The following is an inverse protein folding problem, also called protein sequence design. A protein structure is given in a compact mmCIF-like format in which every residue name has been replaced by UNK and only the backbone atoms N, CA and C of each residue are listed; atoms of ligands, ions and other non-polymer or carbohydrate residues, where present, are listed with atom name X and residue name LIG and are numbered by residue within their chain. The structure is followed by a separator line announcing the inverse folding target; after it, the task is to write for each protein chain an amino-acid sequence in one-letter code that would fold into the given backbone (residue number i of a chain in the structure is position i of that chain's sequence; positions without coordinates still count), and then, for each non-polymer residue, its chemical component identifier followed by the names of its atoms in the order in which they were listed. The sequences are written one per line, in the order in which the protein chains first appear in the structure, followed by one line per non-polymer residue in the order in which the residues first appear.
data_IF_211360559895
#
_entry.id   IF_211360559895
#
_cell.length_a   1.000
_cell.length_b   1.000
_cell.length_c   1.000
_cell.angle_alpha   90.00
_cell.angle_beta   90.00
_cell.angle_gamma   90.00
#
_symmetry.space_group_name_H-M   'P 1'
#
loop_
_entity.id
_entity.type
_entity.pdbx_description
1 polymer ?
#
# COMPACT_ATOMS: atom_id res chain seq x y z
N UNK A 1 -41.16 25.06 7.03
CA UNK A 1 -39.82 25.13 6.91
C UNK A 1 -39.76 23.62 6.58
N UNK A 2 -39.64 23.20 5.49
CA UNK A 2 -39.23 21.34 5.66
C UNK A 2 -37.63 21.23 5.33
N UNK A 3 -37.35 20.88 6.67
CA UNK A 3 -36.29 20.43 6.84
C UNK A 3 -35.79 19.00 6.08
N UNK A 4 -35.10 18.81 4.97
CA UNK A 4 -35.05 17.96 4.29
C UNK A 4 -33.72 17.40 4.59
N UNK A 5 -33.77 16.33 5.42
CA UNK A 5 -32.87 15.35 6.13
C UNK A 5 -31.77 14.92 4.57
N UNK A 6 -30.69 15.11 3.83
CA UNK A 6 -29.82 14.80 3.22
C UNK A 6 -29.13 13.42 3.78
N UNK A 7 -29.54 11.99 3.64
CA UNK A 7 -28.95 10.67 3.91
C UNK A 7 -27.74 10.41 2.81
N UNK A 8 -26.77 11.31 3.43
CA UNK A 8 -25.50 10.48 2.70
C UNK A 8 -25.36 8.94 2.34
N UNK A 9 -25.56 9.02 1.22
CA UNK A 9 -25.15 7.18 1.28
C UNK A 9 -23.85 6.57 1.70
N UNK A 10 -23.37 6.03 2.58
CA UNK A 10 -22.50 5.47 2.71
C UNK A 10 -21.94 4.15 1.80
N UNK A 11 -21.36 4.68 1.40
CA UNK A 11 -20.82 3.36 0.38
C UNK A 11 -20.06 2.15 1.00
N UNK A 12 -20.51 1.08 1.00
CA UNK A 12 -19.49 0.08 1.22
C UNK A 12 -17.98 -0.02 0.49
N UNK A 13 -17.03 -0.30 1.77
CA UNK A 13 -15.75 -0.32 1.49
C UNK A 13 -15.92 -1.54 0.88
N UNK A 14 -15.59 -1.62 -0.35
CA UNK A 14 -15.24 -2.87 -0.80
C UNK A 14 -14.20 -3.14 -1.00
N UNK A 15 -13.32 -4.15 -0.17
CA UNK A 15 -11.59 -4.12 -0.40
C UNK A 15 -11.47 -5.13 -1.09
N UNK A 16 -9.88 -5.01 -1.47
CA UNK A 16 -10.01 -6.10 -2.82
C UNK A 16 -8.77 -7.11 -2.32
N UNK A 17 -8.85 -8.16 -0.99
CA UNK A 17 -9.05 -8.86 -0.29
C UNK A 17 -7.56 -9.78 -1.46
N UNK A 18 -6.71 -10.85 -0.30
CA UNK A 18 -5.79 -11.32 -1.51
C UNK A 18 -5.49 -12.31 -0.76
N UNK A 19 -4.57 -13.51 -0.68
CA UNK A 19 -3.09 -14.14 -0.34
C UNK A 19 -2.06 -14.27 -0.82
N UNK A 20 -0.73 -14.15 -0.48
CA UNK A 20 0.47 -14.32 -1.06
C UNK A 20 0.54 -15.93 -0.97
N UNK A 21 0.41 -16.58 -1.51
CA UNK A 21 0.61 -18.41 -1.38
C UNK A 21 1.72 -18.69 -1.65
N UNK A 22 2.92 -18.20 -2.97
CA UNK A 22 3.78 -17.89 -3.20
C UNK A 22 4.85 -16.98 -3.65
N UNK A 23 6.31 -16.69 -3.47
CA UNK A 23 6.58 -17.28 -2.50
C UNK A 23 5.81 -17.51 -1.07
N UNK A 24 5.73 -17.86 -0.07
CA UNK A 24 4.73 -17.98 1.34
C UNK A 24 4.89 -16.31 1.92
N UNK A 25 3.69 -16.11 1.96
CA UNK A 25 3.52 -14.63 2.89
C UNK A 25 4.08 -14.78 4.12
N UNK A 26 4.99 -13.96 4.64
CA UNK A 26 5.39 -13.95 6.08
C UNK A 26 4.35 -14.06 7.37
N UNK A 27 2.91 -13.55 7.24
CA UNK A 27 2.15 -13.59 7.51
C UNK A 27 0.39 -13.25 7.07
N UNK A 28 -0.53 -13.37 7.48
CA UNK A 28 -1.88 -13.22 7.02
C UNK A 28 -2.90 -12.88 8.17
N UNK A 29 -3.62 -11.90 8.39
CA UNK A 29 -4.27 -11.02 9.17
C UNK A 29 -5.42 -9.90 8.30
N UNK A 30 -6.54 -10.17 7.93
CA UNK A 30 -7.10 -9.22 7.06
C UNK A 30 -7.27 -8.10 7.70
N UNK A 31 -7.53 -8.35 8.80
CA UNK A 31 -7.69 -6.81 9.27
C UNK A 31 -7.12 -5.77 9.53
N UNK A 32 -4.93 -6.68 9.43
CA UNK A 32 -3.92 -5.90 9.15
C UNK A 32 -3.77 -5.44 7.80
N UNK A 33 -4.24 -6.21 6.90
CA UNK A 33 -3.62 -5.78 5.53
C UNK A 33 -3.41 -4.58 5.08
N UNK A 34 -4.63 -3.36 5.35
CA UNK A 34 -4.46 -2.46 5.10
C UNK A 34 -3.38 -1.15 5.47
N UNK A 35 -2.99 -2.34 6.69
CA UNK A 35 -1.43 -1.91 7.41
C UNK A 35 0.07 -1.41 6.20
N UNK A 36 0.16 -0.37 5.74
CA UNK A 36 1.38 -0.66 5.33
C UNK A 36 3.02 -0.49 6.54
N UNK A 37 3.59 -1.28 5.91
CA UNK A 37 4.08 -2.28 4.88
C UNK A 37 3.78 -3.30 5.15
N UNK A 38 4.02 -4.61 4.38
CA UNK A 38 3.39 -5.51 4.68
C UNK A 38 2.18 -6.23 5.55
N UNK A 39 1.13 -5.39 5.30
CA UNK A 39 -0.14 -5.98 6.23
C UNK A 39 0.49 -5.73 7.53
N UNK A 40 1.17 -5.01 8.30
CA UNK A 40 1.57 -4.62 9.64
C UNK A 40 2.73 -5.82 10.16
N UNK A 41 2.98 -6.92 9.53
CA UNK A 41 3.88 -8.38 9.92
C UNK A 41 5.63 -7.24 9.64
N UNK A 42 5.88 -6.30 10.34
CA UNK A 42 6.87 -5.42 10.17
C UNK A 42 8.27 -6.62 10.84
N UNK A 43 8.23 -7.74 10.95
CA UNK A 43 9.44 -8.56 11.20
C UNK A 43 10.03 -9.54 10.61
N UNK A 44 10.70 -9.49 9.17
CA UNK A 44 11.06 -9.96 8.27
C UNK A 44 11.12 -11.15 8.53
N UNK A 45 11.06 -12.53 8.16
CA UNK A 45 11.38 -14.47 8.49
C UNK A 45 13.22 -14.26 8.41
N UNK A 46 13.53 -15.22 8.96
CA UNK A 46 14.55 -15.56 9.17
C UNK A 46 15.10 -16.99 7.90
N UNK A 47 13.70 -17.66 7.77
CA UNK A 47 13.38 -18.76 6.76
C UNK A 47 13.11 -18.22 5.33
N UNK A 48 13.79 -17.57 4.49
CA UNK A 48 13.18 -16.93 3.46
C UNK A 48 13.71 -17.94 2.51
N UNK A 49 12.77 -17.77 1.23
CA UNK A 49 12.68 -18.62 0.19
C UNK A 49 13.32 -18.78 -0.75
N UNK A 50 14.60 -19.34 -1.16
CA UNK A 50 15.48 -19.18 -1.98
C UNK A 50 15.01 -19.14 -3.40
N UNK A 51 15.41 -18.36 -4.47
CA UNK A 51 15.10 -17.55 -5.76
C UNK A 51 16.15 -17.66 -6.35
N UNK A 52 16.39 -18.62 -7.38
CA UNK A 52 17.16 -19.12 -8.26
C UNK A 52 17.51 -17.83 -9.34
N UNK A 53 19.10 -17.12 -9.00
CA UNK A 53 19.35 -16.79 -10.11
C UNK A 53 19.09 -16.77 -11.19
N UNK A 54 19.72 -18.48 -11.56
CA UNK A 54 19.78 -18.80 -13.32
C UNK A 54 18.50 -18.72 -13.94
N UNK A 55 17.33 -19.24 -13.19
CA UNK A 55 16.16 -18.70 -13.70
C UNK A 55 15.79 -17.41 -14.61
N UNK A 56 16.41 -16.31 -13.99
CA UNK A 56 16.35 -15.01 -14.16
C UNK A 56 14.58 -14.71 -14.07
N UNK A 57 13.88 -15.03 -13.52
CA UNK A 57 12.38 -15.28 -13.58
C UNK A 57 12.23 -15.37 -11.69
N UNK A 58 10.93 -14.76 -11.39
CA UNK A 58 10.06 -14.87 -9.89
C UNK A 58 8.74 -15.61 -10.42
N UNK A 59 8.04 -16.89 -10.18
CA UNK A 59 6.72 -16.70 -9.58
C UNK A 59 6.38 -16.21 -8.56
N UNK A 60 5.26 -15.80 -9.16
CA UNK A 60 4.66 -15.06 -7.83
C UNK A 60 3.05 -15.47 -8.10
N UNK A 61 2.43 -16.19 -6.78
CA UNK A 61 0.93 -16.63 -6.68
C UNK A 61 0.29 -16.40 -5.48
N UNK A 62 -0.63 -15.64 -6.35
CA UNK A 62 -1.95 -15.35 -5.14
C UNK A 62 -3.44 -15.68 -5.41
N UNK A 63 -4.10 -15.59 -4.40
CA UNK A 63 -5.72 -15.71 -4.86
C UNK A 63 -6.64 -15.00 -4.82
N UNK A 64 -6.94 -14.31 -5.22
CA UNK A 64 -8.05 -13.25 -5.54
C UNK A 64 -9.27 -13.55 -4.86
N UNK A 65 -9.47 -12.77 -4.05
CA UNK A 65 -10.92 -12.73 -3.17
C UNK A 65 -11.92 -11.88 -3.56
N UNK A 66 -11.65 -10.61 -4.61
CA UNK A 66 -12.49 -9.85 -4.72
C UNK A 66 -12.11 -9.85 -6.75
N UNK A 67 -13.22 -9.69 -7.36
CA UNK A 67 -13.76 -9.81 -8.45
C UNK A 67 -13.21 -8.56 -9.79
N UNK A 68 -12.59 -7.34 -9.26
CA UNK A 68 -12.37 -6.57 -9.89
C UNK A 68 -10.92 -6.31 -8.88
N UNK A 69 -9.59 -6.25 -9.09
CA UNK A 69 -8.44 -6.09 -8.68
C UNK A 69 -7.32 -5.31 -9.19
N UNK A 70 -6.48 -4.17 -8.81
CA UNK A 70 -5.34 -3.83 -9.04
C UNK A 70 -4.44 -4.49 -8.98
N UNK A 71 -3.42 -4.89 -9.36
CA UNK A 71 -1.90 -5.30 -8.43
C UNK A 71 -0.65 -4.97 -9.13
N UNK A 72 -0.46 -4.50 -7.59
CA UNK A 72 1.35 -4.29 -8.20
C UNK A 72 2.48 -5.60 -7.34
N UNK A 73 3.71 -5.44 -7.98
CA UNK A 73 4.38 -6.05 -7.26
C UNK A 73 5.85 -5.35 -6.99
N UNK A 74 6.32 -5.43 -6.12
CA UNK A 74 7.22 -4.06 -5.45
C UNK A 74 8.25 -5.27 -4.64
N UNK A 75 9.53 -4.49 -4.51
CA UNK A 75 10.60 -5.41 -4.54
C UNK A 75 11.66 -4.14 -3.53
N UNK A 76 11.92 -5.08 -2.56
CA UNK A 76 13.05 -4.39 -1.71
C UNK A 76 14.03 -4.70 -1.58
N UNK A 77 15.32 -4.07 -1.66
CA UNK A 77 16.65 -5.00 -1.06
C UNK A 77 16.95 -4.95 0.19
N UNK A 78 17.66 -6.06 0.65
CA UNK A 78 18.27 -6.33 2.47
C UNK A 78 17.46 -7.46 3.01
N UNK A 79 17.88 -7.67 4.29
CA UNK A 79 17.12 -8.27 5.09
C UNK A 79 16.16 -7.81 5.90
N UNK A 80 16.11 -6.02 6.01
CA UNK A 80 15.12 -5.47 6.88
C UNK A 80 14.65 -3.86 6.16
N UNK A 81 13.74 -4.15 4.82
CA UNK A 81 13.82 -3.23 4.13
C UNK A 81 13.30 -1.76 4.95
N UNK A 82 12.38 -2.11 5.47
CA UNK A 82 11.31 -1.49 6.30
C UNK A 82 10.36 -1.10 5.08
N UNK A 83 10.72 0.08 4.53
CA UNK A 83 9.16 0.97 3.90
C UNK A 83 10.18 1.06 2.19
N UNK A 84 11.31 0.27 2.33
CA UNK A 84 12.17 0.79 0.66
C UNK A 84 11.66 0.19 -0.55
N UNK A 85 10.43 0.26 -0.38
CA UNK A 85 9.86 -1.01 -1.91
C UNK A 85 9.66 -0.20 -2.62
N UNK A 86 11.22 0.06 -3.46
CA UNK A 86 11.47 1.17 -4.80
C UNK A 86 11.62 0.07 -6.37
N UNK A 87 11.77 -0.98 -6.11
CA UNK A 87 11.70 -1.75 -7.63
C UNK A 87 10.57 -2.43 -7.53
N UNK A 88 9.59 -1.76 -9.26
CA UNK A 88 9.08 -1.95 -9.80
C UNK A 88 9.30 -3.47 -10.12
N UNK A 89 8.46 -4.88 -10.36
CA UNK A 89 8.89 -6.05 -10.77
C UNK A 89 7.99 -6.02 -12.48
N UNK A 90 6.85 -5.70 -12.00
CA UNK A 90 5.84 -5.51 -13.26
C UNK A 90 5.27 -4.23 -13.38
N UNK A 91 4.38 -3.84 -14.88
CA UNK A 91 3.36 -2.90 -15.05
C UNK A 91 2.19 -2.99 -14.11
N UNK A 92 1.43 -2.16 -13.38
CA UNK A 92 0.17 -2.51 -12.83
C UNK A 92 -0.65 -3.44 -13.29
N UNK A 93 -1.55 -4.25 -12.96
CA UNK A 93 -1.91 -5.14 -14.11
C UNK A 93 -3.59 -4.85 -13.02
N UNK A 94 -4.51 -5.03 -13.90
CA UNK A 94 -5.85 -5.31 -13.66
C UNK A 94 -6.33 -6.28 -13.82
N UNK A 95 -6.99 -6.93 -12.91
CA UNK A 95 -7.52 -8.37 -12.58
C UNK A 95 -8.84 -8.74 -12.63
N UNK A 96 -9.50 -9.91 -12.99
CA UNK A 96 -10.85 -9.91 -13.55
C UNK A 96 -11.05 -11.52 -12.51
N UNK A 97 -11.70 -11.84 -11.91
CA UNK A 97 -12.48 -13.09 -11.01
C UNK A 97 -11.83 -13.32 -9.94
N UNK A 98 -11.88 -14.34 -9.37
CA UNK A 98 -11.89 -15.20 -8.40
C UNK A 98 -11.06 -16.10 -8.26
N UNK A 99 -10.31 -16.47 -7.00
CA UNK A 99 -9.35 -17.57 -6.83
C UNK A 99 -7.64 -17.63 -7.29
N UNK A 100 -7.26 -18.42 -7.62
CA UNK A 100 -5.71 -18.46 -7.93
C UNK A 100 -5.16 -17.69 -9.00
N UNK A 101 -4.65 -16.89 -8.90
CA UNK A 101 -3.92 -16.28 -10.11
C UNK A 101 -2.09 -16.65 -9.89
N UNK A 102 -1.50 -17.40 -10.53
CA UNK A 102 0.38 -17.32 -10.68
C UNK A 102 0.57 -16.05 -11.99
N UNK A 103 1.32 -15.31 -11.32
CA UNK A 103 2.46 -14.88 -12.87
C UNK A 103 3.75 -15.43 -12.73
N UNK A 104 4.29 -16.62 -13.72
CA UNK A 104 5.05 -17.68 -13.62
C UNK A 104 6.44 -17.08 -14.18
N UNK A 105 6.48 -15.77 -14.30
CA UNK A 105 7.66 -15.24 -15.05
C UNK A 105 7.65 -13.61 -14.80
N UNK A 106 7.75 -13.41 -13.65
CA UNK A 106 8.30 -12.00 -13.54
C UNK A 106 9.68 -11.45 -13.59
N UNK A 107 10.64 -10.48 -14.89
CA UNK A 107 11.54 -10.61 -15.07
C UNK A 107 12.52 -10.17 -13.78
N UNK A 108 13.63 -10.55 -13.45
CA UNK A 108 14.41 -10.36 -12.45
C UNK A 108 16.03 -9.99 -12.69
N UNK A 109 15.85 -10.15 -14.53
CA UNK A 109 16.90 -9.51 -15.21
C UNK A 109 17.77 -8.21 -14.79
N UNK A 110 18.60 -7.71 -15.19
CA UNK A 110 19.42 -6.44 -15.09
C UNK A 110 19.15 -5.72 -15.72
N UNK A 111 18.37 -5.61 -16.88
CA UNK A 111 17.82 -4.77 -17.91
C UNK A 111 16.41 -4.38 -17.74
N UNK A 112 15.60 -5.40 -16.58
CA UNK A 112 14.17 -5.09 -16.60
C UNK A 112 14.85 -4.52 -15.12
N UNK A 113 14.88 -4.94 -14.53
CA UNK A 113 15.32 -4.19 -12.65
C UNK A 113 16.33 -2.87 -12.94
N UNK A 114 17.00 -2.45 -13.82
CA UNK A 114 18.03 -1.89 -13.92
C UNK A 114 19.06 -2.14 -12.80
N UNK A 115 19.36 -3.12 -12.29
CA UNK A 115 20.17 -3.63 -11.18
C UNK A 115 20.92 -4.77 -11.43
N UNK A 116 22.10 -5.46 -11.70
CA UNK A 116 22.36 -6.56 -10.69
C UNK A 116 22.49 -7.20 -9.08
N UNK A 117 21.90 -8.10 -9.31
CA UNK A 117 21.41 -9.18 -8.34
C UNK A 117 22.46 -10.23 -7.92
N UNK A 118 22.59 -10.38 -6.61
CA UNK A 118 23.80 -11.32 -6.41
C UNK A 118 23.57 -12.65 -5.56
N UNK A 119 24.54 -13.55 -5.18
CA UNK A 119 24.00 -14.77 -4.65
C UNK A 119 24.37 -14.51 -3.33
N UNK A 120 23.38 -14.95 -2.67
CA UNK A 120 23.03 -14.40 -1.05
C UNK A 120 22.14 -13.14 -0.53
N UNK A 121 21.63 -12.62 -1.24
CA UNK A 121 21.12 -11.00 -1.80
C UNK A 121 19.42 -11.69 -1.38
N UNK A 122 19.46 -10.30 0.24
CA UNK A 122 18.31 -10.70 0.80
C UNK A 122 17.30 -9.96 0.10
N UNK A 123 16.18 -10.46 0.06
CA UNK A 123 15.33 -9.60 -0.25
C UNK A 123 13.54 -9.18 0.08
N UNK A 124 12.45 -8.34 0.33
CA UNK A 124 11.45 -8.53 0.93
C UNK A 124 10.39 -8.04 -0.99
N UNK A 125 9.44 -9.18 -1.47
CA UNK A 125 8.47 -9.13 -1.94
C UNK A 125 7.53 -8.39 -1.50
N UNK A 126 6.93 -7.23 -1.76
CA UNK A 126 5.55 -6.92 -1.77
C UNK A 126 4.32 -7.34 -2.61
N UNK A 127 3.13 -7.84 -2.46
CA UNK A 127 2.61 -7.54 -3.11
C UNK A 127 1.12 -7.00 -2.98
N UNK A 128 0.92 -5.88 -3.45
CA UNK A 128 -0.28 -4.75 -3.37
C UNK A 128 -1.13 -4.67 -4.11
N UNK A 129 -2.65 -4.64 -3.22
CA UNK A 129 -4.09 -4.65 -4.46
C UNK A 129 -4.78 -3.62 -3.77
N UNK A 130 -5.79 -3.49 -4.79
CA UNK A 130 -6.91 -2.12 -4.94
C UNK A 130 -7.88 -2.74 -5.37
N UNK A 131 -9.26 -2.47 -4.90
CA UNK A 131 -10.35 -2.73 -5.66
C UNK A 131 -10.90 -1.33 -5.85
N UNK A 132 -11.70 -0.65 -5.06
CA UNK A 132 -12.71 0.30 -5.34
C UNK A 132 -12.69 1.82 -4.78
N UNK A 133 -11.80 1.72 -3.90
CA UNK A 133 -11.92 2.72 -3.22
C UNK A 133 -10.75 2.99 -2.37
N UNK A 134 -9.35 2.91 -2.97
CA UNK A 134 -8.10 3.07 -2.71
C UNK A 134 -8.14 2.46 -1.28
N UNK A 135 -6.71 2.53 -1.13
CA UNK A 135 -6.10 2.76 0.24
C UNK A 135 -4.99 1.15 0.76
N UNK A 136 -5.39 0.50 -0.58
CA UNK A 136 -4.08 -0.64 -0.89
C UNK A 136 -4.13 -1.84 0.25
N UNK A 137 -4.28 -2.82 0.00
CA UNK A 137 -4.02 -4.03 0.89
C UNK A 137 -2.90 -4.88 0.42
N UNK A 138 -1.86 -5.19 1.38
CA UNK A 138 -0.53 -5.55 1.57
C UNK A 138 -0.55 -7.00 1.86
N UNK A 139 0.63 -7.79 1.14
CA UNK A 139 1.29 -8.74 1.87
C UNK A 139 2.83 -8.70 1.47
N UNK A 140 3.78 -9.45 2.42
CA UNK A 140 5.26 -9.41 1.85
C UNK A 140 5.51 -11.33 1.52
N UNK A 141 6.60 -11.27 1.08
CA UNK A 141 7.20 -12.65 1.36
C UNK A 141 8.62 -12.18 1.43
N UNK A 142 9.15 -12.86 1.99
CA UNK A 142 10.99 -12.64 1.99
C UNK A 142 11.47 -13.74 1.53
N UNK A 143 12.23 -13.33 0.79
CA UNK A 143 13.33 -13.79 -0.22
C UNK A 143 15.18 -14.04 -0.16
N UNK A 144 15.59 -14.80 -0.73
CA UNK A 144 17.02 -15.10 -0.69
C UNK A 144 17.04 -15.07 -2.03
N UNK A 145 17.99 -14.60 -3.10
CA UNK A 145 19.06 -14.69 -4.43
C UNK A 145 19.62 -15.90 -4.25
N UNK A 146 19.82 -16.89 -4.85
CA UNK A 146 20.56 -18.18 -4.86
C UNK A 146 21.07 -18.38 -6.31
N UNK A 147 22.34 -18.73 -6.15
CA UNK A 147 23.09 -19.41 -7.80
C UNK A 147 23.48 -21.22 -7.21
N UNK A 148 22.95 -21.31 -5.98
CA UNK A 148 22.90 -22.79 -5.15
C UNK A 148 21.39 -23.83 -6.47
N UNK A 149 20.46 -22.79 -6.43
CA UNK A 149 19.19 -24.04 -7.27
C UNK A 149 19.50 -22.97 -8.67
N UNK A 150 18.67 -23.62 -9.31
CA UNK A 150 18.51 -23.02 -10.97
C UNK A 150 16.86 -23.17 -11.54
N UNK A 151 15.83 -23.70 -10.76
CA UNK A 151 14.56 -23.88 -10.94
C UNK A 151 13.49 -23.19 -9.57
N UNK A 152 12.86 -22.04 -9.93
CA UNK A 152 12.03 -21.36 -8.90
C UNK A 152 10.55 -22.32 -8.97
N UNK A 153 9.95 -23.14 -8.64
CA UNK A 153 9.11 -24.05 -8.27
C UNK A 153 8.05 -23.73 -6.99
N UNK A 154 7.18 -22.72 -7.31
CA UNK A 154 5.93 -23.15 -6.54
C UNK A 154 5.35 -24.94 -6.76
N UNK A 155 4.82 -25.52 -5.80
CA UNK A 155 3.73 -26.30 -5.80
C UNK A 155 2.82 -26.60 -6.81
N UNK A 156 2.44 -25.42 -7.36
CA UNK A 156 1.67 -24.68 -8.65
C UNK A 156 1.79 -23.69 -8.66
N UNK A 157 1.71 -23.34 -10.17
CA UNK A 157 1.32 -21.94 -10.59
C UNK A 157 0.42 -22.31 -12.05
N UNK A 158 -0.55 -22.06 -11.48
CA UNK A 158 -1.88 -22.51 -12.38
C UNK A 158 -3.16 -21.51 -12.29
N UNK A 159 -4.07 -20.65 -13.02
CA UNK A 159 -4.60 -19.89 -12.76
C UNK A 159 -6.03 -20.44 -12.69
N UNK A 160 -6.94 -20.02 -11.72
CA UNK A 160 -8.34 -20.59 -11.94
C UNK A 160 -9.31 -20.33 -12.84
N UNK A 161 -10.37 -21.01 -13.38
CA UNK A 161 -10.86 -20.71 -14.59
C UNK A 161 -11.67 -19.21 -14.42
N UNK A 162 -11.24 -18.27 -15.27
CA UNK A 162 -12.06 -17.37 -15.26
C UNK A 162 -11.48 -15.96 -15.12
N UNK A 163 -10.33 -15.99 -14.48
CA UNK A 163 -9.48 -15.30 -14.00
C UNK A 163 -8.60 -15.27 -14.81
N UNK A 164 -8.51 -13.94 -14.82
CA UNK A 164 -7.51 -12.75 -15.78
C UNK A 164 -7.15 -11.49 -15.18
N UNK A 165 -5.50 -11.37 -16.33
CA UNK A 165 -4.99 -10.29 -15.86
C UNK A 165 -4.16 -9.76 -16.72
N UNK A 166 -4.10 -8.41 -17.11
CA UNK A 166 -3.41 -7.63 -17.87
C UNK A 166 -3.25 -6.40 -17.71
N UNK A 167 -1.47 -6.06 -18.15
CA UNK A 167 -1.08 -4.80 -18.07
C UNK A 167 -2.08 -3.67 -18.16
N UNK A 168 -2.08 -3.01 -17.18
CA UNK A 168 -2.72 -1.72 -17.55
C UNK A 168 -1.74 -0.76 -18.36
N UNK A 169 -2.57 -0.15 -18.72
CA UNK A 169 -1.79 0.93 -20.11
C UNK A 169 -1.29 2.83 -19.72
N UNK A 170 -0.36 2.87 -20.10
CA UNK A 170 -0.46 4.91 -19.83
C UNK A 170 -0.04 5.04 -18.57
N UNK A 171 -0.37 6.13 -17.67
CA UNK A 171 -0.19 6.88 -16.31
C UNK A 171 -0.76 5.42 -15.38
N UNK A 172 -1.68 4.53 -15.45
CA UNK A 172 -1.88 3.22 -14.78
C UNK A 172 -1.14 2.56 -14.76
N UNK A 173 -0.46 2.12 -15.99
CA UNK A 173 0.32 0.80 -15.19
C UNK A 173 1.89 1.63 -14.45
N UNK A 174 2.11 2.72 -14.30
CA UNK A 174 3.00 2.75 -13.72
C UNK A 174 2.43 3.07 -11.75
N UNK A 175 1.21 3.64 -12.04
CA UNK A 175 0.31 3.57 -10.52
C UNK A 175 1.06 2.59 -9.98
N UNK A 176 0.93 2.51 -8.30
CA UNK A 176 1.12 1.47 -7.47
C UNK A 176 -0.43 1.06 -7.43
N UNK A 177 -0.99 -0.32 -6.83
CA UNK A 177 -2.59 -0.57 -6.74
C UNK A 177 -2.95 0.40 -5.64
N UNK A 178 -2.24 0.18 -4.37
CA UNK A 178 -2.56 1.69 -3.52
C UNK A 178 -3.39 2.68 -3.63
N UNK A 179 -2.67 3.71 -4.93
CA UNK A 179 -3.10 4.90 -5.57
C UNK A 179 -4.30 4.61 -6.51
N UNK A 180 -4.44 3.62 -6.84
CA UNK A 180 -5.59 3.98 -8.29
C UNK A 180 -6.69 2.84 -7.33
N UNK A 181 -7.77 2.61 -7.91
CA UNK A 181 -8.69 1.91 -8.60
C UNK A 181 -8.58 0.28 -9.16
N UNK A 182 -9.49 -0.36 -9.31
CA UNK A 182 -9.25 -1.59 -10.33
C UNK A 182 -8.92 -1.94 -11.47
N UNK A 183 -9.36 -0.09 -12.09
CA UNK A 183 -9.02 -0.05 -13.50
C UNK A 183 -7.85 0.86 -13.69
N UNK A 184 -7.11 0.84 -12.30
CA UNK A 184 -5.98 2.09 -12.19
C UNK A 184 -6.41 3.45 -12.76
N UNK A 185 -7.78 3.84 -12.74
CA UNK A 185 -7.67 5.17 -12.79
C UNK A 185 -7.34 5.88 -11.28
N UNK A 186 -6.52 7.00 -11.46
CA UNK A 186 -6.17 7.78 -10.10
C UNK A 186 -6.97 8.36 -9.11
N UNK A 187 -6.80 8.05 -7.88
CA UNK A 187 -7.85 8.38 -6.76
C UNK A 187 -7.24 9.57 -6.41
N UNK A 188 -8.63 10.55 -5.76
CA UNK A 188 -8.12 11.49 -5.03
C UNK A 188 -8.52 11.18 -3.95
N UNK A 189 -7.44 11.29 -2.82
CA UNK A 189 -7.22 10.71 -1.66
C UNK A 189 -8.49 10.93 -1.04
N UNK A 190 -9.59 10.51 0.08
CA UNK A 190 -9.90 10.63 1.33
C UNK A 190 -8.95 10.28 2.55
N UNK A 191 -8.28 11.15 2.85
CA UNK A 191 -7.68 11.21 3.85
C UNK A 191 -8.46 11.23 5.30
N UNK A 192 -8.79 9.97 5.78
CA UNK A 192 -8.97 10.21 6.89
C UNK A 192 -8.77 9.39 7.95
N UNK A 193 -7.89 9.74 8.51
CA UNK A 193 -6.69 9.81 10.07
C UNK A 193 -6.66 10.81 10.38
N UNK A 194 -8.01 11.17 11.99
CA UNK A 194 -7.46 12.28 12.46
C UNK A 194 -8.01 11.39 13.53
N UNK A 195 -7.47 10.49 14.49
CA UNK A 195 -7.86 10.34 15.48
C UNK A 195 -7.02 10.72 17.18
N UNK A 196 -7.53 11.66 18.20
CA UNK A 196 -7.33 11.61 19.28
C UNK A 196 -6.39 12.89 19.73
N UNK A 197 -6.92 13.76 20.74
CA UNK A 197 -6.11 14.11 21.47
C UNK A 197 -6.69 15.72 21.71
N UNK A 198 -6.97 16.16 22.81
CA UNK A 198 -7.58 17.32 23.71
C UNK A 198 -5.96 17.69 24.26
N UNK A 199 -5.81 18.84 24.28
CA UNK A 199 -5.49 19.58 25.22
C UNK A 199 -3.48 19.94 25.04
N UNK A 200 -3.35 21.31 24.86
CA UNK A 200 -2.73 22.24 25.59
C UNK A 200 -1.16 22.62 24.79
N UNK A 201 -1.37 23.86 23.39
CA UNK A 201 -0.02 24.97 24.41
C UNK A 201 1.77 24.71 23.84
N UNK A 202 2.18 25.28 23.30
CA UNK A 202 3.35 26.03 23.74
C UNK A 202 4.08 26.35 22.40
N UNK A 203 4.14 28.20 22.49
CA UNK A 203 4.46 28.83 21.36
C UNK A 203 6.24 28.34 21.61
N UNK A 204 7.47 28.73 20.89
CA UNK A 204 8.68 28.84 21.00
C UNK A 204 9.22 30.23 20.45
N UNK A 205 10.09 30.56 21.59
CA UNK A 205 11.42 31.49 21.19
C UNK A 205 10.83 32.98 21.14
N UNK A 206 12.05 33.18 22.58
CA UNK A 206 12.32 35.14 22.06
C UNK A 206 12.68 35.25 23.87
N UNK A 207 13.94 35.13 24.33
CA UNK A 207 14.55 35.62 25.51
C UNK A 207 14.67 37.07 25.39
N UNK A 208 14.30 37.59 26.61
CA UNK A 208 14.41 38.81 27.89
C UNK A 208 13.99 38.78 28.89
N UNK A 209 14.93 39.54 30.02
CA UNK A 209 14.64 39.68 31.56
C UNK A 209 13.25 40.40 32.03
N UNK A 210 13.22 40.58 33.26
CA UNK A 210 11.62 40.75 33.87
C UNK A 210 11.48 42.17 34.11
N UNK A 211 10.13 42.54 33.75
CA UNK A 211 10.12 43.91 34.72
C UNK A 211 8.50 43.65 34.92
N UNK A 212 8.37 43.84 36.08
CA UNK A 212 6.71 44.00 36.64
C UNK A 212 6.01 45.31 36.33
N UNK A 213 4.45 44.97 35.82
CA UNK A 213 3.89 46.34 36.34
C UNK A 213 2.95 45.72 36.28
N UNK A 214 1.78 45.15 37.29
CA UNK A 214 0.29 45.88 38.00
C UNK A 214 -1.04 45.90 36.45
N UNK A 215 -1.28 45.00 36.73
CA UNK A 215 -2.80 45.19 36.91
C UNK A 215 -4.37 45.87 36.64
N UNK A 216 -5.19 45.88 36.41
CA UNK A 216 -6.66 46.37 36.09
C UNK A 216 -6.85 46.44 34.64
N UNK A 217 -7.63 45.31 34.08
CA UNK A 217 -9.68 45.47 34.61
C UNK A 217 -10.07 45.75 33.73
N UNK A 218 -11.79 45.14 34.03
CA UNK A 218 -12.69 45.74 32.88
C UNK A 218 -13.10 45.12 31.78
N UNK A 219 -14.35 44.42 32.14
CA UNK A 219 -15.52 43.55 31.29
C UNK A 219 -16.19 44.65 30.86
N UNK A 220 -16.55 44.88 29.21
CA UNK A 220 -17.59 45.34 28.65
C UNK A 220 -17.69 44.76 26.85
N UNK A 221 -18.48 44.18 27.11
CA UNK A 221 -20.18 44.16 26.84
C UNK A 221 -20.44 44.52 25.39
N UNK A 222 -20.94 44.10 24.59
CA UNK A 222 -22.00 44.65 23.27
C UNK A 222 -21.89 46.18 22.90
N UNK A 223 -22.50 45.97 21.26
CA UNK A 223 -23.19 46.52 20.95
C UNK A 223 -23.77 46.57 19.80
N UNK A 224 -25.13 45.25 19.25
CA UNK A 224 -24.99 45.32 17.94
C UNK A 224 -25.00 46.94 16.70
N UNK A 225 -25.48 46.58 15.10
CA UNK A 225 -25.49 47.14 14.15
C UNK A 225 -25.34 47.57 13.00
N UNK A 226 -25.06 46.83 12.13
CA UNK A 226 -26.23 46.67 10.92
C UNK A 226 -26.12 48.17 9.94
N UNK A 227 -25.91 47.54 8.43
CA UNK A 227 -26.46 48.21 7.47
C UNK A 227 -25.65 49.29 6.45
N UNK A 228 -25.58 48.24 5.16
CA UNK A 228 -25.12 49.35 3.84
C UNK A 228 -23.86 49.74 3.48
N UNK A 229 -23.21 49.43 2.66
CA UNK A 229 -23.72 49.57 1.02
C UNK A 229 -23.75 50.71 0.39
N UNK A 230 -22.53 51.25 0.29
CA UNK A 230 -22.53 51.84 -1.45
C UNK A 230 -21.84 50.99 -2.37
#
# INVERSE_FOLDING_TARGET
MRTALILSPLLPIAAAHFTLDWPPARGFDEDKMPTFPCGGFGTPSSNRTSIALAASVLPVDITFHHSETSVSYLLALGSSPGENFNITLEPTLGAHGLGEFCLPNIPLDSKSLGLSLRDGQNATLQVVTDGDNGGGLYACADIVFSSSITTNTPSSCKNNTGVEATPLSGSAATRIANESDASGAAQTGSATTSSSGSFATSTSQGAAVPLQTANWGILGAAVMGSLAVL
#
